data_IF_335762033591
#
_entry.id   IF_335762033591
#
_cell.length_a   1.000
_cell.length_b   1.000
_cell.length_c   1.000
_cell.angle_alpha   90.00
_cell.angle_beta   90.00
_cell.angle_gamma   90.00
#
_symmetry.space_group_name_H-M   'P 1'
#
loop_
_entity.id
_entity.type
_entity.pdbx_description
1 polymer ?
#
# COMPACT_ATOMS: atom_id res chain seq x y z
N UNK A 1 -34.13 -12.68 -10.16
CA UNK A 1 -32.81 -11.71 -10.26
C UNK A 1 -33.74 -10.50 -11.03
N UNK A 2 -34.36 -9.88 -10.78
CA UNK A 2 -35.10 -8.52 -11.36
C UNK A 2 -34.44 -7.50 -11.87
N UNK A 3 -35.01 -6.63 -13.18
CA UNK A 3 -34.03 -5.78 -13.96
C UNK A 3 -33.58 -4.46 -12.91
N UNK A 4 -34.27 -4.38 -12.19
CA UNK A 4 -34.50 -3.39 -10.79
C UNK A 4 -33.48 -3.52 -10.06
N UNK A 5 -33.29 -5.01 -9.62
CA UNK A 5 -32.33 -5.71 -8.71
C UNK A 5 -30.90 -6.00 -9.18
N UNK A 6 -31.04 -5.79 -10.54
CA UNK A 6 -29.32 -6.04 -10.84
C UNK A 6 -29.18 -4.21 -11.55
N UNK A 7 -29.87 -3.05 -11.83
CA UNK A 7 -29.35 -2.11 -11.82
C UNK A 7 -28.95 -1.78 -10.83
N UNK A 8 -29.38 -1.89 -9.07
CA UNK A 8 -29.04 -1.29 -8.04
C UNK A 8 -27.45 -2.08 -7.79
N UNK A 9 -27.49 -3.19 -8.11
CA UNK A 9 -26.35 -4.34 -7.85
C UNK A 9 -25.24 -3.65 -8.43
N UNK A 10 -25.27 -2.97 -9.82
CA UNK A 10 -23.78 -2.36 -10.75
C UNK A 10 -23.73 -0.81 -10.27
N UNK A 11 -24.88 -0.24 -9.53
CA UNK A 11 -24.65 1.01 -8.88
C UNK A 11 -23.94 1.00 -7.80
N UNK A 12 -23.99 0.01 -7.06
CA UNK A 12 -23.83 -0.54 -6.06
C UNK A 12 -22.05 -1.05 -5.92
N UNK A 13 -21.51 -1.49 -7.16
CA UNK A 13 -20.28 -2.05 -7.68
C UNK A 13 -19.30 -0.53 -8.16
N UNK A 14 -20.51 -0.24 -9.04
CA UNK A 14 -19.39 1.40 -9.28
C UNK A 14 -19.03 2.20 -7.95
N UNK A 15 -20.19 2.27 -7.28
CA UNK A 15 -20.13 3.51 -5.77
C UNK A 15 -19.10 2.79 -4.90
N UNK A 16 -18.98 1.41 -4.69
CA UNK A 16 -17.67 0.83 -4.01
C UNK A 16 -16.37 1.05 -4.67
N UNK A 17 -16.28 0.83 -6.32
CA UNK A 17 -14.87 0.65 -7.13
C UNK A 17 -14.54 2.40 -6.40
N UNK A 18 -15.58 3.14 -6.84
CA UNK A 18 -15.14 4.66 -6.56
C UNK A 18 -14.40 5.04 -5.34
N UNK A 19 -15.24 4.53 -4.40
CA UNK A 19 -14.30 4.41 -2.88
C UNK A 19 -13.67 3.62 -2.67
N UNK A 20 -13.22 2.78 -3.23
CA UNK A 20 -11.47 2.15 -3.25
C UNK A 20 -10.62 2.75 -3.93
N UNK A 21 -10.99 3.66 -4.60
CA UNK A 21 -9.98 3.93 -6.11
C UNK A 21 -9.71 5.44 -4.91
N UNK A 22 -10.52 5.84 -4.26
CA UNK A 22 -10.34 7.31 -3.34
C UNK A 22 -9.43 6.63 -2.13
N UNK A 23 -9.56 5.92 -1.86
CA UNK A 23 -9.40 5.31 -0.40
C UNK A 23 -7.56 4.62 -1.19
N UNK A 24 -7.26 4.23 -2.11
CA UNK A 24 -5.99 3.65 -2.81
C UNK A 24 -5.50 5.34 -3.26
N UNK A 25 -5.75 6.52 -3.13
CA UNK A 25 -5.43 7.50 -3.58
C UNK A 25 -5.00 8.01 -2.25
N UNK A 26 -5.56 7.89 -1.01
CA UNK A 26 -5.97 8.40 0.33
C UNK A 26 -4.55 7.80 1.15
N UNK A 27 -4.23 6.65 0.71
CA UNK A 27 -2.95 5.70 1.19
C UNK A 27 -1.94 6.67 1.43
N UNK A 28 -1.85 7.11 2.56
CA UNK A 28 -1.23 8.12 3.38
C UNK A 28 0.27 8.53 3.57
N UNK A 29 0.64 9.32 2.24
CA UNK A 29 2.04 9.19 2.45
C UNK A 29 2.86 9.47 3.81
N UNK A 30 2.28 10.30 4.19
CA UNK A 30 2.39 10.42 5.66
C UNK A 30 2.75 9.34 6.66
N UNK A 31 1.87 8.71 6.34
CA UNK A 31 1.98 7.44 7.44
C UNK A 31 3.62 7.18 7.70
N UNK A 32 3.97 7.58 9.44
CA UNK A 32 5.39 7.48 10.04
C UNK A 32 5.25 6.40 10.08
N UNK A 33 6.30 5.53 9.32
CA UNK A 33 7.55 4.25 9.82
C UNK A 33 8.05 4.24 10.88
N UNK A 34 8.10 2.75 12.11
CA UNK A 34 9.14 3.26 13.14
C UNK A 34 10.37 2.48 12.50
N UNK A 35 10.87 2.58 13.22
CA UNK A 35 12.60 1.90 13.01
C UNK A 35 12.68 0.31 12.88
N UNK A 36 11.39 -0.07 13.46
CA UNK A 36 11.52 -1.57 13.74
C UNK A 36 10.43 -1.82 11.99
N UNK A 37 9.67 -1.19 11.56
CA UNK A 37 8.76 -1.69 10.41
C UNK A 37 9.94 -1.60 8.88
N UNK A 38 11.23 -0.56 8.80
CA UNK A 38 11.92 -0.15 8.06
C UNK A 38 12.82 -0.99 8.11
N UNK A 39 13.06 -1.66 9.55
CA UNK A 39 13.79 -3.35 9.68
C UNK A 39 13.01 -4.37 8.79
N UNK A 40 11.94 -4.36 9.26
CA UNK A 40 11.16 -5.62 8.47
C UNK A 40 11.23 -5.64 7.06
N UNK A 41 10.70 -4.25 6.39
CA UNK A 41 11.10 -3.62 4.92
C UNK A 41 12.23 -4.57 4.10
N UNK A 42 12.96 -4.33 5.05
CA UNK A 42 14.73 -4.37 4.13
C UNK A 42 14.56 -5.99 4.72
N UNK A 43 14.24 -6.37 5.20
CA UNK A 43 14.13 -7.91 5.61
C UNK A 43 13.49 -8.89 4.78
N UNK A 44 12.23 -8.39 4.41
CA UNK A 44 11.30 -8.90 4.05
C UNK A 44 11.88 -8.96 1.81
N UNK A 45 12.19 -7.40 1.86
CA UNK A 45 12.67 -7.40 0.78
C UNK A 45 13.91 -8.78 0.23
N UNK A 46 14.71 -8.79 1.10
CA UNK A 46 15.95 -9.20 0.97
C UNK A 46 15.68 -10.90 0.88
N UNK A 47 15.17 -11.49 2.19
CA UNK A 47 14.94 -12.48 2.11
C UNK A 47 13.78 -13.48 1.90
N UNK A 48 12.45 -12.15 1.67
CA UNK A 48 11.33 -13.24 1.18
C UNK A 48 11.04 -12.68 -0.14
N UNK A 49 12.04 -11.59 -1.07
CA UNK A 49 11.88 -11.20 -2.48
C UNK A 49 10.47 -10.53 -2.39
N UNK A 50 9.55 -10.17 -1.48
CA UNK A 50 8.43 -9.41 -2.06
C UNK A 50 9.17 -8.22 -2.89
N UNK A 51 7.95 -7.69 -3.71
CA UNK A 51 7.59 -6.51 -4.72
C UNK A 51 7.97 -5.44 -4.08
N UNK A 52 8.44 -4.66 -4.21
CA UNK A 52 8.34 -3.06 -4.12
C UNK A 52 6.58 -2.47 -3.03
N UNK A 53 5.83 -3.11 -4.77
CA UNK A 53 4.59 -2.95 -4.59
C UNK A 53 3.60 -3.27 -3.61
N UNK A 54 4.04 -5.05 -3.63
CA UNK A 54 3.45 -5.89 -2.02
C UNK A 54 3.67 -5.03 -0.62
N UNK A 55 4.77 -5.21 -0.68
CA UNK A 55 5.40 -4.37 0.31
C UNK A 55 4.72 -2.89 1.15
N UNK A 56 4.65 -1.68 -0.13
CA UNK A 56 3.50 -0.44 0.15
C UNK A 56 2.33 -1.09 0.30
N UNK A 57 1.70 -1.85 -0.04
CA UNK A 57 0.42 -2.24 0.05
C UNK A 57 0.21 -2.74 1.64
N UNK A 58 1.41 -4.03 2.30
CA UNK A 58 1.34 -4.28 3.33
C UNK A 58 1.45 -3.17 4.05
N UNK A 59 2.42 -2.17 4.14
CA UNK A 59 2.87 -1.08 5.44
C UNK A 59 2.03 0.23 5.14
N UNK A 60 1.17 0.33 3.91
CA UNK A 60 0.27 1.47 3.35
C UNK A 60 1.38 2.69 3.01
N UNK A 61 2.11 2.68 2.44
CA UNK A 61 3.19 3.70 2.14
C UNK A 61 2.76 3.60 0.53
N UNK A 62 3.79 4.34 -0.47
CA UNK A 62 3.93 4.61 -1.36
C UNK A 62 5.25 4.24 -2.07
N UNK A 63 5.33 3.05 -2.67
CA UNK A 63 6.30 2.37 -3.26
C UNK A 63 7.42 2.95 -3.40
N UNK A 64 7.65 4.63 -4.36
CA UNK A 64 9.03 5.30 -3.23
C UNK A 64 9.07 5.18 -2.90
N UNK A 65 8.37 4.89 -1.79
CA UNK A 65 9.38 5.12 0.05
C UNK A 65 9.92 3.68 0.44
N UNK A 66 9.28 2.69 -0.24
CA UNK A 66 9.52 1.45 0.24
C UNK A 66 11.14 1.61 -0.63
N UNK A 67 11.14 1.80 -2.19
CA UNK A 67 12.76 2.17 -2.69
C UNK A 67 13.31 2.74 -2.17
N UNK A 68 12.86 3.92 -1.27
CA UNK A 68 14.02 4.29 -1.09
C UNK A 68 14.52 3.73 0.40
N UNK A 69 13.61 3.23 1.40
CA UNK A 69 13.99 2.56 2.84
C UNK A 69 15.01 1.31 2.14
N UNK A 70 14.54 0.14 1.34
CA UNK A 70 14.98 -0.78 0.52
C UNK A 70 16.96 -0.06 0.24
N UNK A 71 16.54 0.66 -0.57
CA UNK A 71 18.13 1.34 -1.22
C UNK A 71 19.02 2.23 0.08
N UNK A 72 18.30 2.04 1.67
CA UNK A 72 19.03 3.26 2.35
C UNK A 72 18.90 4.44 2.27
N UNK A 73 18.64 4.99 1.49
CA UNK A 73 18.44 6.21 1.44
C UNK A 73 17.48 6.72 2.34
N UNK A 74 16.76 6.83 2.96
CA UNK A 74 15.24 7.08 3.86
C UNK A 74 16.04 6.34 5.33
N UNK A 75 16.37 6.76 6.88
CA UNK A 75 16.55 5.86 7.90
C UNK A 75 17.71 5.04 7.82
N UNK A 76 19.05 6.00 7.29
CA UNK A 76 20.40 5.00 7.55
C UNK A 76 20.54 4.91 8.62
N UNK A 77 21.56 3.31 8.60
CA UNK A 77 21.83 3.10 9.62
C UNK A 77 22.97 3.27 10.41
N UNK A 78 22.60 3.85 11.70
CA UNK A 78 23.16 4.56 12.76
C UNK A 78 24.50 3.17 13.17
N UNK A 79 25.45 3.61 12.96
CA UNK A 79 26.61 2.74 13.39
C UNK A 79 26.71 2.72 14.33
#
# INVERSE_FOLDING_TARGET
MTTAETAFLYRRIEDLEAENEALKTKYDNRKKLSHNDVRWIRRLADNAKLSHAELAEMYGVGEPNISRIVRRIYYPEVA
#
